data_IF_681892862751
#
_entry.id   IF_681892862751
#
_cell.length_a   1.000
_cell.length_b   1.000
_cell.length_c   1.000
_cell.angle_alpha   90.00
_cell.angle_beta   90.00
_cell.angle_gamma   90.00
#
_symmetry.space_group_name_H-M   'P 1'
#
loop_
_entity.id
_entity.type
_entity.pdbx_description
1 polymer ?
#
# COMPACT_ATOMS: atom_id res chain seq x y z
N UNK A 1 -14.49 6.77 -9.10
CA UNK A 1 -13.15 7.42 -9.40
C UNK A 1 -11.63 6.48 -9.00
N UNK A 2 -10.86 6.73 -10.26
CA UNK A 2 -9.78 5.91 -10.12
C UNK A 2 -8.80 6.30 -10.12
N UNK A 3 -7.65 6.35 -8.71
CA UNK A 3 -6.80 6.88 -8.91
C UNK A 3 -5.44 6.18 -8.56
N UNK A 4 -4.73 6.05 -9.02
CA UNK A 4 -3.24 5.35 -8.55
C UNK A 4 -2.59 6.12 -7.50
N UNK A 5 -2.37 5.37 -6.66
CA UNK A 5 -1.76 5.60 -5.32
C UNK A 5 -0.67 4.83 -5.30
N UNK A 6 0.65 5.45 -4.35
CA UNK A 6 1.66 4.82 -3.43
C UNK A 6 1.96 4.96 -2.08
N UNK A 7 1.63 4.20 -1.75
CA UNK A 7 1.34 4.00 -0.21
C UNK A 7 3.30 3.55 0.85
N UNK A 8 4.07 4.42 0.95
CA UNK A 8 5.21 4.14 1.60
C UNK A 8 5.26 3.55 3.02
N UNK A 9 5.44 1.96 2.90
CA UNK A 9 5.63 1.80 5.02
C UNK A 9 7.27 1.59 4.97
N UNK A 10 7.55 1.43 6.20
CA UNK A 10 8.74 1.59 6.67
C UNK A 10 8.68 -0.38 6.82
N UNK A 11 9.49 -0.50 6.43
CA UNK A 11 10.44 -2.00 6.48
C UNK A 11 10.26 -2.70 5.34
N UNK A 12 10.68 -3.59 5.02
CA UNK A 12 10.88 -4.46 3.55
C UNK A 12 9.46 -5.50 3.60
N UNK A 13 8.57 -5.94 2.89
CA UNK A 13 7.51 -6.35 3.30
C UNK A 13 7.57 -7.75 1.69
N UNK A 14 7.51 -8.78 2.48
CA UNK A 14 7.54 -9.85 1.25
C UNK A 14 6.32 -9.51 -0.12
N UNK A 15 6.78 -9.95 -1.00
CA UNK A 15 6.14 -9.79 -2.36
C UNK A 15 4.60 -10.92 -1.89
N UNK A 16 5.00 -12.01 -0.99
CA UNK A 16 3.61 -12.86 -0.78
C UNK A 16 2.52 -12.09 -0.29
N UNK A 17 2.82 -10.64 0.28
CA UNK A 17 1.71 -10.20 1.05
C UNK A 17 1.08 -9.28 -0.68
N UNK A 18 1.06 -9.24 -1.64
CA UNK A 18 0.67 -9.26 -2.73
C UNK A 18 -0.87 -9.72 -2.49
N UNK A 19 -1.63 -10.54 -2.11
CA UNK A 19 -2.83 -10.79 -2.46
C UNK A 19 -3.64 -10.59 -1.10
N UNK A 20 -2.69 -9.98 0.26
CA UNK A 20 -3.22 -9.57 1.30
C UNK A 20 -4.16 -7.91 0.82
N UNK A 21 -2.99 -7.19 -0.06
CA UNK A 21 -3.27 -5.85 -0.40
C UNK A 21 -4.09 -5.75 -1.62
N UNK A 22 -4.58 -6.60 -2.44
CA UNK A 22 -5.95 -6.67 -3.24
C UNK A 22 -5.16 -6.35 -4.59
N UNK A 23 -3.87 -7.43 -4.56
CA UNK A 23 -3.11 -7.18 -5.37
C UNK A 23 -2.34 -6.39 -6.03
N UNK A 24 -2.41 -5.26 -5.44
CA UNK A 24 -1.12 -4.19 -5.28
C UNK A 24 0.30 -4.34 -5.23
N UNK A 25 0.79 -3.99 -6.40
CA UNK A 25 1.90 -4.04 -6.58
C UNK A 25 3.07 -3.59 -5.26
N UNK A 26 3.88 -4.78 -4.56
CA UNK A 26 5.10 -4.32 -4.13
C UNK A 26 6.30 -3.74 -4.48
N UNK A 27 6.90 -2.80 -4.26
CA UNK A 27 8.45 -2.32 -4.72
C UNK A 27 9.11 -2.02 -3.29
N UNK A 28 10.53 -1.94 -3.52
CA UNK A 28 11.37 -1.85 -2.58
C UNK A 28 12.37 -0.71 -2.64
N UNK A 29 12.39 0.42 -1.85
CA UNK A 29 12.83 1.28 -1.65
C UNK A 29 14.00 1.63 -0.30
N UNK A 30 15.26 1.33 -0.53
CA UNK A 30 16.09 1.41 0.42
C UNK A 30 15.89 0.18 1.68
N UNK A 31 15.18 0.65 2.27
CA UNK A 31 14.93 -0.25 3.46
C UNK A 31 13.30 -0.12 4.14
N UNK A 32 12.54 0.20 2.30
CA UNK A 32 11.35 0.57 3.03
C UNK A 32 10.09 -0.04 1.92
N UNK A 33 9.14 -0.37 1.86
CA UNK A 33 8.18 -0.77 0.71
C UNK A 33 7.00 0.21 0.05
N UNK A 34 6.86 0.50 -0.93
CA UNK A 34 5.75 0.78 -1.82
C UNK A 34 4.86 0.13 -2.09
N UNK A 35 3.70 0.18 -1.57
CA UNK A 35 2.56 -0.57 -2.00
C UNK A 35 1.60 1.20 -2.92
N UNK A 36 1.78 0.00 -4.70
CA UNK A 36 1.02 0.65 -5.64
C UNK A 36 0.06 0.06 -6.34
N UNK A 37 -0.92 0.76 -6.58
CA UNK A 37 -2.09 0.26 -7.61
C UNK A 37 -3.13 1.73 -7.59
N UNK A 38 -4.50 1.01 -8.45
CA UNK A 38 -5.60 1.71 -8.51
C UNK A 38 -6.22 1.56 -7.33
N UNK A 39 -6.68 2.60 -6.80
CA UNK A 39 -7.78 2.83 -6.29
C UNK A 39 -9.13 3.19 -6.62
N UNK A 40 -10.40 2.41 -6.34
CA UNK A 40 -11.53 3.15 -7.41
C UNK A 40 -12.10 3.95 -6.03
N UNK A 41 -12.22 4.30 -5.25
CA UNK A 41 -12.94 4.75 -3.94
C UNK A 41 -12.50 4.89 -2.86
N UNK A 42 -12.87 5.79 -1.74
CA UNK A 42 -12.17 5.88 -0.34
C UNK A 42 -12.62 4.55 0.28
N UNK A 43 -13.22 3.86 0.12
CA UNK A 43 -13.59 2.97 1.00
C UNK A 43 -12.19 1.77 0.81
N UNK A 44 -12.00 1.44 -0.32
CA UNK A 44 -10.74 1.22 -0.79
C UNK A 44 -9.62 1.25 -0.25
N UNK A 45 -9.25 2.04 -0.16
CA UNK A 45 -8.03 3.07 0.16
C UNK A 45 -8.37 2.67 1.90
N UNK A 46 -9.49 3.18 2.71
CA UNK A 46 -9.46 3.07 4.18
C UNK A 46 -9.33 1.19 4.45
N UNK A 47 -9.61 0.42 3.12
CA UNK A 47 -9.33 -0.94 3.86
C UNK A 47 -7.90 -1.19 3.61
N UNK A 48 -7.16 -0.88 2.72
CA UNK A 48 -6.09 -1.18 2.60
C UNK A 48 -5.26 -0.19 3.82
N UNK A 49 -5.74 1.28 4.04
CA UNK A 49 -5.06 1.21 5.32
C UNK A 49 -5.16 0.63 6.67
N UNK A 50 -6.29 -0.01 6.66
CA UNK A 50 -6.58 -0.76 7.85
C UNK A 50 -5.56 -2.18 7.99
N UNK A 51 -5.38 -2.83 6.63
CA UNK A 51 -4.72 -4.25 6.42
C UNK A 51 -3.19 -3.67 6.95
N UNK A 52 -2.64 -3.00 6.33
CA UNK A 52 -1.52 -1.83 6.69
C UNK A 52 -1.35 -2.06 8.94
N UNK A 53 -2.57 -1.46 8.93
CA UNK A 53 -2.48 -1.30 10.62
C UNK A 53 -2.99 -3.20 11.09
N UNK A 54 -3.21 -4.00 10.50
CA UNK A 54 -3.60 -5.03 10.94
C UNK A 54 -2.05 -6.24 11.30
N UNK A 55 -1.37 -5.86 10.05
CA UNK A 55 -0.28 -6.33 9.84
C UNK A 55 0.98 -5.64 10.76
N UNK A 56 0.45 -4.60 11.79
CA UNK A 56 1.45 -3.54 12.69
C UNK A 56 2.73 -3.35 12.39
N UNK A 57 1.66 -2.97 10.30
CA UNK A 57 3.24 -1.97 9.78
C UNK A 57 2.87 -0.42 10.11
N UNK A 58 4.16 0.05 10.00
CA UNK A 58 4.54 1.72 10.03
C UNK A 58 4.15 2.45 8.99
N UNK A 59 3.55 2.99 8.59
CA UNK A 59 2.67 3.84 7.68
C UNK A 59 3.92 5.16 7.41
N UNK A 60 4.60 5.66 6.53
CA UNK A 60 5.05 6.39 5.95
C UNK A 60 4.78 7.90 5.68
N UNK A 61 3.99 7.54 4.33
CA UNK A 61 3.20 8.86 3.37
C UNK A 61 1.82 7.79 2.50
N UNK A 62 1.14 8.63 2.07
CA UNK A 62 0.67 8.03 0.95
C UNK A 62 0.40 9.36 -0.09
N UNK A 63 0.73 9.11 -0.96
CA UNK A 63 0.74 9.47 -1.96
C UNK A 63 -0.36 9.13 -3.21
N UNK A 64 -0.59 10.30 -4.36
CA UNK A 64 -1.81 10.00 -5.05
C UNK A 64 -1.09 10.92 -6.50
N UNK A 65 -1.28 9.77 -7.27
CA UNK A 65 -0.38 10.17 -8.51
C UNK A 65 -1.31 10.18 -9.35
N UNK A 66 -1.98 11.11 -9.82
CA UNK A 66 -3.40 11.53 -10.50
C UNK A 66 -2.78 11.43 -12.01
#
# INVERSE_FOLDING_TARGET
MKRKVKIRIKGLLDDKWRNWFDGMEITHEGSNSILSGIIIDEAALHGILNKIRDLNLTLLSVNFDS
#
